data_IF_532219555859
#
_entry.id   IF_532219555859
#
_cell.length_a   1.000
_cell.length_b   1.000
_cell.length_c   1.000
_cell.angle_alpha   90.00
_cell.angle_beta   90.00
_cell.angle_gamma   90.00
#
_symmetry.space_group_name_H-M   'P 1'
#
loop_
_entity.id
_entity.type
_entity.pdbx_description
1 polymer ?
#
# COMPACT_ATOMS: atom_id res chain seq x y z
N UNK A 1 8.80 10.29 -8.98
CA UNK A 1 7.78 9.93 -9.42
C UNK A 1 8.08 9.23 -10.94
N UNK A 2 7.26 8.26 -11.36
CA UNK A 2 7.52 7.39 -12.65
C UNK A 2 7.03 8.27 -13.50
N UNK A 3 8.33 8.13 -14.63
CA UNK A 3 8.46 8.97 -15.67
C UNK A 3 7.81 8.08 -16.90
N UNK A 4 6.73 9.13 -17.25
CA UNK A 4 5.90 8.23 -18.84
C UNK A 4 6.63 9.51 -20.19
N UNK A 5 6.77 8.50 -21.02
CA UNK A 5 7.01 9.21 -21.99
C UNK A 5 6.16 9.71 -23.01
N UNK A 6 5.97 10.98 -23.67
CA UNK A 6 4.89 11.75 -24.51
C UNK A 6 4.89 10.98 -25.32
N UNK A 7 5.82 10.06 -25.81
CA UNK A 7 5.43 8.95 -27.35
C UNK A 7 4.72 8.25 -26.90
N UNK A 8 2.93 8.04 -27.00
CA UNK A 8 2.40 7.08 -26.97
C UNK A 8 2.29 6.15 -28.00
N UNK A 9 1.86 4.69 -27.23
CA UNK A 9 1.60 3.76 -28.26
C UNK A 9 0.25 3.92 -28.55
N UNK A 10 0.03 3.04 -29.87
CA UNK A 10 -1.73 3.15 -30.81
C UNK A 10 -2.14 2.14 -29.68
N UNK A 11 -3.48 2.85 -29.22
CA UNK A 11 -4.27 2.01 -28.07
C UNK A 11 -4.58 0.68 -27.90
N UNK A 12 -4.36 0.04 -29.03
CA UNK A 12 -4.82 -1.50 -29.26
C UNK A 12 -3.49 -2.36 -28.91
N UNK A 13 -2.17 -1.83 -29.11
CA UNK A 13 -1.25 -1.76 -28.80
C UNK A 13 -1.14 -2.03 -27.14
N UNK A 14 -1.17 -1.25 -26.29
CA UNK A 14 -1.11 -0.30 -24.79
C UNK A 14 -2.01 -1.80 -24.82
N UNK A 15 -3.23 -2.22 -25.34
CA UNK A 15 -3.87 -3.09 -23.92
C UNK A 15 -3.63 -4.19 -24.04
N UNK A 16 -3.43 -4.66 -25.58
CA UNK A 16 -3.15 -6.02 -25.56
C UNK A 16 -1.42 -6.40 -24.74
N UNK A 17 -0.65 -4.93 -24.41
CA UNK A 17 0.49 -5.30 -23.81
C UNK A 17 0.03 -5.27 -22.28
N UNK A 18 -0.89 -4.76 -21.68
CA UNK A 18 -1.58 -4.74 -20.73
C UNK A 18 -2.40 -6.03 -20.38
N UNK A 19 -2.53 -6.53 -21.21
CA UNK A 19 -3.51 -7.93 -21.12
C UNK A 19 -2.40 -9.12 -20.58
N UNK A 20 -1.28 -9.28 -21.04
CA UNK A 20 -0.16 -9.98 -21.34
C UNK A 20 0.68 -9.64 -20.11
N UNK A 21 0.84 -8.36 -19.61
CA UNK A 21 1.35 -8.19 -18.42
C UNK A 21 0.44 -8.55 -17.37
N UNK A 22 -1.01 -8.36 -17.21
CA UNK A 22 -1.78 -9.15 -16.09
C UNK A 22 -1.53 -10.72 -16.06
N UNK A 23 -1.27 -11.13 -17.61
CA UNK A 23 -1.13 -13.01 -17.41
C UNK A 23 -0.19 -13.51 -16.59
N UNK A 24 1.22 -12.74 -16.93
CA UNK A 24 1.99 -12.78 -16.17
C UNK A 24 2.00 -12.93 -14.84
N UNK A 25 1.28 -11.58 -14.33
CA UNK A 25 1.03 -11.21 -12.90
C UNK A 25 0.39 -12.48 -12.40
N UNK A 26 -0.77 -13.09 -12.66
CA UNK A 26 -1.86 -14.24 -12.49
C UNK A 26 -1.13 -15.10 -12.51
N UNK A 27 0.25 -15.38 -13.45
CA UNK A 27 0.58 -16.65 -13.09
C UNK A 27 1.92 -16.73 -11.89
N UNK A 28 2.00 -16.02 -11.17
CA UNK A 28 3.15 -16.16 -10.22
C UNK A 28 2.09 -16.73 -8.81
N UNK A 29 2.53 -17.92 -8.55
CA UNK A 29 2.18 -18.78 -7.38
C UNK A 29 2.89 -18.86 -6.35
N UNK A 30 4.13 -18.64 -6.38
CA UNK A 30 5.32 -18.65 -5.54
C UNK A 30 5.91 -17.24 -5.00
N UNK A 31 5.70 -17.29 -4.02
CA UNK A 31 6.48 -15.84 -2.92
C UNK A 31 7.60 -15.71 -3.50
N UNK A 32 8.79 -16.24 -3.44
CA UNK A 32 10.36 -16.47 -3.07
C UNK A 32 10.34 -16.23 -4.53
N UNK A 33 9.79 -16.45 -5.63
CA UNK A 33 9.53 -16.20 -7.17
C UNK A 33 9.14 -15.04 -7.90
N UNK A 34 8.26 -14.94 -6.79
CA UNK A 34 7.83 -13.34 -6.98
C UNK A 34 8.64 -12.16 -6.79
N UNK A 35 8.99 -12.09 -5.27
CA UNK A 35 10.28 -11.60 -5.65
C UNK A 35 11.39 -11.37 -6.05
N UNK A 36 11.83 -12.39 -6.87
CA UNK A 36 12.94 -12.33 -7.92
C UNK A 36 12.36 -11.50 -8.95
N UNK A 37 11.11 -11.55 -9.67
CA UNK A 37 10.24 -11.29 -10.60
C UNK A 37 10.36 -9.92 -10.23
N UNK A 38 9.78 -8.93 -9.27
CA UNK A 38 9.69 -7.86 -8.46
C UNK A 38 10.72 -6.92 -8.67
N UNK A 39 12.06 -8.00 -8.76
CA UNK A 39 13.43 -7.84 -8.43
C UNK A 39 13.77 -7.16 -9.57
N UNK A 40 13.64 -8.01 -10.84
CA UNK A 40 13.87 -7.30 -12.31
C UNK A 40 13.69 -6.84 -12.69
N UNK A 41 12.26 -6.87 -12.70
CA UNK A 41 11.35 -5.68 -13.08
C UNK A 41 10.92 -4.60 -12.73
N UNK A 42 11.13 -4.16 -11.49
CA UNK A 42 10.82 -2.68 -11.06
C UNK A 42 12.45 -2.33 -10.10
N UNK A 43 12.69 -0.83 -10.79
CA UNK A 43 14.11 -0.44 -9.25
C UNK A 43 13.27 -0.41 -8.06
N UNK A 44 14.33 -0.54 -6.90
CA UNK A 44 14.62 -0.37 -5.58
C UNK A 44 13.45 0.68 -5.32
N UNK A 45 13.61 1.69 -5.95
CA UNK A 45 12.83 3.14 -5.09
C UNK A 45 11.06 2.91 -5.72
N UNK A 46 11.13 2.10 -7.07
CA UNK A 46 9.58 1.86 -7.64
C UNK A 46 8.87 0.64 -6.41
N UNK A 47 9.76 -0.17 -6.15
CA UNK A 47 9.07 -1.27 -4.87
C UNK A 47 8.95 -1.00 -3.87
N UNK A 48 9.54 0.23 -3.28
CA UNK A 48 9.24 1.17 -1.81
C UNK A 48 7.92 1.47 -2.22
N UNK A 49 7.95 2.63 -3.11
CA UNK A 49 6.53 3.10 -3.34
C UNK A 49 5.52 2.54 -3.60
N UNK A 50 5.53 1.62 -4.32
CA UNK A 50 4.24 0.65 -4.22
C UNK A 50 3.93 0.32 -3.08
N UNK A 51 5.04 -0.38 -2.19
CA UNK A 51 4.75 -1.06 -1.13
C UNK A 51 4.70 -0.08 0.02
N UNK A 52 4.90 1.31 -0.19
CA UNK A 52 4.28 2.34 0.76
C UNK A 52 2.45 2.83 0.50
N UNK A 53 2.52 3.05 -0.75
CA UNK A 53 1.03 2.83 -1.45
C UNK A 53 0.27 1.75 -1.33
N UNK A 54 0.43 0.81 -1.11
CA UNK A 54 -0.50 -0.25 -0.43
C UNK A 54 -0.61 0.04 0.89
N UNK A 55 0.55 0.03 1.88
CA UNK A 55 0.32 0.28 3.04
C UNK A 55 -0.56 1.38 3.68
N UNK A 56 -0.34 2.33 3.15
CA UNK A 56 -1.27 3.72 3.21
C UNK A 56 -2.72 3.14 2.99
N UNK A 57 -3.04 2.88 1.84
CA UNK A 57 -4.02 2.64 1.17
C UNK A 57 -5.08 1.57 2.94
N UNK A 58 -4.19 0.77 2.61
CA UNK A 58 -4.59 -0.61 4.34
C UNK A 58 -5.12 0.07 5.05
N UNK A 59 -4.14 1.65 6.02
CA UNK A 59 -4.25 1.62 7.32
C UNK A 59 -5.06 2.97 7.23
N UNK A 60 -5.41 3.62 5.81
CA UNK A 60 -6.75 4.23 5.35
C UNK A 60 -8.20 3.42 5.83
N UNK A 61 -7.92 1.99 5.13
CA UNK A 61 -9.22 0.96 5.05
C UNK A 61 -9.37 0.69 6.08
N UNK A 62 -8.54 0.97 7.28
CA UNK A 62 -8.63 0.23 9.15
C UNK A 62 -9.01 1.75 9.80
N UNK A 63 -9.55 2.94 9.23
CA UNK A 63 -9.80 3.97 9.81
C UNK A 63 -8.70 4.77 11.01
N UNK A 64 -6.96 4.73 10.11
CA UNK A 64 -6.07 4.86 11.25
C UNK A 64 -5.83 7.07 10.64
N UNK A 65 -5.92 7.32 11.50
CA UNK A 65 -5.80 8.69 11.77
C UNK A 65 -5.10 9.23 10.84
N UNK A 66 -4.54 10.24 9.90
CA UNK A 66 -3.79 10.64 9.00
C UNK A 66 -2.56 10.98 9.32
N UNK A 67 -2.11 11.50 10.56
CA UNK A 67 -1.14 11.81 11.10
C UNK A 67 -0.11 10.81 11.53
N UNK A 68 -0.95 9.30 11.61
CA UNK A 68 -0.28 8.25 12.46
C UNK A 68 0.24 7.55 10.97
N UNK A 69 -0.63 8.03 9.76
CA UNK A 69 0.10 7.43 8.68
C UNK A 69 1.20 7.92 7.66
N UNK A 70 0.74 9.42 8.07
CA UNK A 70 2.33 10.15 7.60
C UNK A 70 3.25 10.05 8.72
N UNK A 71 3.11 9.72 9.54
CA UNK A 71 4.36 9.02 10.69
C UNK A 71 5.24 8.33 10.26
N UNK A 72 4.36 7.06 10.20
CA UNK A 72 4.33 5.56 10.12
C UNK A 72 5.32 5.53 9.24
N UNK A 73 4.90 5.82 8.26
CA UNK A 73 4.87 5.59 6.68
C UNK A 73 6.15 6.60 5.93
N UNK A 74 6.48 7.56 7.07
CA UNK A 74 7.08 8.81 6.27
C UNK A 74 6.72 9.19 5.00
N UNK A 75 5.67 9.45 4.66
CA UNK A 75 4.75 10.03 3.49
C UNK A 75 4.27 11.32 3.49
N UNK A 76 3.87 12.21 2.90
CA UNK A 76 3.66 13.73 2.97
C UNK A 76 1.97 13.70 3.31
N UNK A 77 1.21 14.57 3.71
CA UNK A 77 0.16 15.03 4.10
C UNK A 77 -0.20 15.18 2.66
N UNK A 78 0.08 15.49 1.54
CA UNK A 78 -0.40 15.51 0.47
C UNK A 78 -0.02 14.40 -0.46
N UNK A 79 0.70 13.39 -0.30
CA UNK A 79 0.44 11.84 -0.38
C UNK A 79 -0.72 11.14 -0.02
N UNK A 80 -1.40 11.01 1.42
CA UNK A 80 -2.27 10.46 1.95
C UNK A 80 -3.40 11.16 2.11
N UNK A 81 -3.63 12.38 1.85
CA UNK A 81 -4.97 13.09 1.43
C UNK A 81 -5.24 12.76 -0.32
N UNK A 82 -4.29 12.29 -1.10
CA UNK A 82 -4.80 11.95 -2.16
C UNK A 82 -5.43 10.87 -2.64
N UNK A 83 -4.59 10.36 -1.83
CA UNK A 83 -4.86 8.52 -1.40
C UNK A 83 -6.20 8.12 -0.55
N UNK A 84 -6.98 9.02 0.18
CA UNK A 84 -7.97 9.46 0.66
C UNK A 84 -8.73 9.81 0.06
N UNK A 85 -8.79 10.58 -0.89
CA UNK A 85 -9.45 11.43 -2.09
C UNK A 85 -10.13 10.47 -2.73
N UNK A 86 -8.86 9.38 -3.45
CA UNK A 86 -9.51 8.09 -4.52
C UNK A 86 -9.74 7.51 -3.97
N UNK A 87 -9.49 6.87 -2.53
CA UNK A 87 -10.57 5.64 -1.72
C UNK A 87 -12.03 5.93 -1.63
N UNK A 88 -12.29 7.39 -1.16
CA UNK A 88 -13.26 8.38 -1.28
C UNK A 88 -14.45 7.76 -2.29
N UNK A 89 -13.98 8.27 -3.37
CA UNK A 89 -14.23 8.18 -5.06
C UNK A 89 -13.95 6.44 -5.23
N UNK A 90 -13.79 4.94 -4.62
CA UNK A 90 -14.19 4.00 -5.11
C UNK A 90 -13.02 3.24 -5.87
N UNK A 91 -11.57 3.93 -5.71
CA UNK A 91 -10.41 3.61 -7.01
C UNK A 91 -10.03 2.18 -6.17
N UNK A 92 -9.78 2.58 -5.08
CA UNK A 92 -9.63 0.95 -4.25
C UNK A 92 -10.51 -0.07 -3.85
N UNK A 93 -11.73 -0.14 -4.39
CA UNK A 93 -12.65 -1.01 -3.96
C UNK A 93 -12.36 -2.66 -4.29
N UNK A 94 -11.48 -2.79 -5.72
CA UNK A 94 -10.36 -3.81 -6.09
C UNK A 94 -10.10 -4.55 -4.72
N UNK A 95 -9.22 -3.35 -4.61
CA UNK A 95 -7.77 -3.64 -3.63
C UNK A 95 -8.79 -3.91 -2.01
N UNK A 96 -9.30 -2.96 -2.02
CA UNK A 96 -10.19 -3.62 -0.44
C UNK A 96 -11.36 -4.98 -0.79
N UNK A 97 -11.58 -5.49 -1.69
CA UNK A 97 -12.63 -6.75 -1.66
C UNK A 97 -11.21 -8.31 -1.49
N UNK A 98 -10.25 -7.85 -2.61
CA UNK A 98 -9.03 -8.75 -2.36
C UNK A 98 -8.69 -8.99 -0.62
N UNK A 99 -8.66 -7.51 0.54
CA UNK A 99 -8.43 -7.79 1.57
C UNK A 99 -9.12 -8.69 2.22
N UNK A 100 -10.38 -7.82 2.36
CA UNK A 100 -11.58 -7.92 3.02
C UNK A 100 -12.12 -9.90 2.87
N UNK A 101 -11.71 -10.18 1.84
CA UNK A 101 -12.11 -11.75 1.55
C UNK A 101 -11.39 -12.86 2.41
N UNK A 102 -9.99 -12.25 3.12
CA UNK A 102 -8.99 -13.12 3.47
C UNK A 102 -9.09 -13.34 4.89
N UNK A 103 -8.84 -15.08 5.23
CA UNK A 103 -8.45 -15.20 6.32
C UNK A 103 -6.81 -14.61 6.44
N UNK A 104 -6.16 -14.15 5.17
CA UNK A 104 -4.98 -13.77 5.40
C UNK A 104 -4.88 -12.14 6.13
N UNK A 105 -6.13 -11.80 6.28
CA UNK A 105 -6.63 -10.31 7.41
C UNK A 105 -5.76 -9.64 8.44
N UNK A 106 -5.42 -11.09 9.34
CA UNK A 106 -5.01 -11.54 10.40
C UNK A 106 -3.57 -11.11 10.12
N UNK A 107 -3.06 -12.52 9.73
CA UNK A 107 -1.04 -12.25 9.28
C UNK A 107 -0.32 -10.69 8.91
N UNK A 108 -1.10 -10.03 7.69
CA UNK A 108 -0.66 -9.50 7.22
C UNK A 108 -1.13 -7.62 8.01
N UNK A 109 -2.23 -7.68 8.68
CA UNK A 109 -2.45 -6.56 9.60
C UNK A 109 -1.35 -6.63 11.00
N UNK A 110 -1.20 -7.73 11.36
CA UNK A 110 0.17 -8.28 12.74
C UNK A 110 1.04 -7.54 12.16
N UNK A 111 1.25 -7.86 10.88
CA UNK A 111 2.75 -7.55 10.68
C UNK A 111 3.20 -6.31 10.10
N UNK A 112 1.82 -5.32 9.98
CA UNK A 112 2.16 -4.46 9.34
C UNK A 112 2.10 -3.72 11.14
N UNK A 113 1.13 -3.86 11.87
CA UNK A 113 0.79 -3.55 13.18
C UNK A 113 2.46 -3.51 13.62
N UNK A 114 3.38 -4.84 13.42
CA UNK A 114 4.47 -5.21 14.24
C UNK A 114 5.59 -4.35 13.44
N UNK A 115 5.27 -3.87 12.07
CA UNK A 115 6.17 -3.18 11.51
C UNK A 115 5.67 -1.71 11.73
N UNK A 116 4.66 -0.72 12.14
CA UNK A 116 4.03 -0.32 12.55
C UNK A 116 5.19 0.03 14.32
N UNK A 117 4.60 -0.87 14.78
CA UNK A 117 5.20 -0.89 16.01
C UNK A 117 6.59 -0.92 16.21
N UNK A 118 7.40 -1.30 15.59
CA UNK A 118 9.09 -1.25 15.15
C UNK A 118 9.56 -0.09 14.64
N UNK A 119 8.41 1.22 13.73
CA UNK A 119 8.58 2.06 13.70
C UNK A 119 8.36 3.39 14.45
N UNK A 120 7.21 2.79 15.58
CA UNK A 120 6.54 3.20 16.42
C UNK A 120 7.68 3.04 17.70
N UNK A 121 7.86 3.99 18.97
CA UNK A 121 8.47 3.68 20.38
C UNK A 121 7.68 2.19 20.57
N UNK A 122 8.69 1.34 21.28
CA UNK A 122 8.21 0.32 21.57
C UNK A 122 7.17 0.25 22.77
N UNK A 123 6.46 -0.75 22.82
CA UNK A 123 5.06 -0.62 23.70
C UNK A 123 5.45 -0.97 25.23
N UNK A 124 5.71 0.28 25.69
CA UNK A 124 5.69 1.12 27.18
C UNK A 124 4.89 2.19 27.84
N UNK A 125 4.80 1.99 28.69
CA UNK A 125 4.06 3.24 29.58
C UNK A 125 3.80 4.81 29.06
N UNK A 126 3.30 5.51 28.30
CA UNK A 126 3.52 6.87 28.14
C UNK A 126 3.28 7.02 26.57
N UNK A 127 4.25 6.24 26.05
CA UNK A 127 5.08 6.51 24.42
C UNK A 127 4.00 6.16 23.38
N UNK A 128 2.80 5.12 23.68
CA UNK A 128 1.87 5.03 22.84
C UNK A 128 0.41 6.31 23.08
N UNK A 129 0.74 6.92 24.39
CA UNK A 129 -0.29 7.82 24.86
C UNK A 129 -0.86 8.41 23.71
N UNK A 130 -0.06 9.35 22.64
CA UNK A 130 -0.40 9.99 21.50
C UNK A 130 -1.23 9.40 20.58
N UNK A 131 -1.22 8.07 20.37
CA UNK A 131 -2.02 7.08 18.87
C UNK A 131 -3.24 6.83 19.90
N UNK A 132 -2.99 6.60 21.43
CA UNK A 132 -4.46 5.90 21.88
C UNK A 132 -5.28 6.90 22.35
N UNK A 133 -4.98 8.31 23.12
CA UNK A 133 -5.56 9.71 23.02
C UNK A 133 -6.18 10.21 21.80
N UNK A 134 -5.12 9.75 20.56
CA UNK A 134 -5.84 9.86 19.30
C UNK A 134 -7.57 8.84 18.83
N UNK A 135 -7.06 8.23 19.29
CA UNK A 135 -7.97 7.23 19.14
C UNK A 135 -9.23 7.14 19.75
N UNK A 136 -9.18 7.74 21.26
CA UNK A 136 -10.50 7.76 21.98
C UNK A 136 -10.75 9.23 21.71
N UNK A 137 -10.69 9.56 20.73
CA UNK A 137 -11.07 11.13 20.72
C UNK A 137 -12.23 11.50 19.50
N UNK A 138 -12.90 10.01 19.59
CA UNK A 138 -14.51 10.22 19.01
C UNK A 138 -15.74 10.59 19.84
#
# INVERSE_FOLDING_TARGET
MPHISKRKLKKKAFLKMNDRFYAVMASLKDKNFGRLFFGDLLSSTERIMLAKRLAVILMLFNKYPFTVVEKTLKVSPSTVGRLWKGMRGGDFDNIKAIIVDAKKKRGFIDDLEILLSAGLPPRGRGRWKWFYDMMNKE
#
